data_IF_654559961315
#
_entry.id   IF_654559961315
#
_cell.length_a   1.000
_cell.length_b   1.000
_cell.length_c   1.000
_cell.angle_alpha   90.00
_cell.angle_beta   90.00
_cell.angle_gamma   90.00
#
_symmetry.space_group_name_H-M   'P 1'
#
loop_
_entity.id
_entity.type
_entity.pdbx_description
1 polymer ?
#
# COMPACT_ATOMS: atom_id res chain seq x y z
N UNK A 1 42.26 -25.02 1.71
CA UNK A 1 41.23 -23.94 2.36
C UNK A 1 40.58 -22.90 1.29
N UNK A 2 39.72 -22.40 0.83
CA UNK A 2 38.18 -22.43 1.06
C UNK A 2 37.64 -22.78 0.11
N UNK A 3 37.04 -23.79 -0.62
CA UNK A 3 35.92 -23.84 -1.71
C UNK A 3 34.54 -24.35 -1.15
N UNK A 4 35.03 -25.50 -0.05
CA UNK A 4 33.72 -25.96 0.74
C UNK A 4 33.12 -24.94 1.24
N UNK A 5 33.81 -23.64 2.00
CA UNK A 5 32.77 -23.02 2.31
C UNK A 5 31.83 -22.48 2.18
N UNK A 6 31.90 -21.87 0.84
CA UNK A 6 30.69 -20.99 0.05
C UNK A 6 29.66 -21.92 -0.18
N UNK A 7 29.92 -23.05 -0.83
CA UNK A 7 29.17 -23.78 -1.07
C UNK A 7 27.95 -24.81 -0.35
N UNK A 8 28.62 -24.98 1.22
CA UNK A 8 28.19 -25.30 2.38
C UNK A 8 27.12 -24.24 3.21
N UNK A 9 27.87 -23.02 3.10
CA UNK A 9 26.93 -21.97 3.57
C UNK A 9 25.67 -21.81 2.79
N UNK A 10 25.78 -21.66 1.48
CA UNK A 10 24.78 -21.59 0.28
C UNK A 10 23.70 -22.76 0.48
N UNK A 11 24.12 -24.10 0.55
CA UNK A 11 23.35 -25.15 0.45
C UNK A 11 22.45 -24.81 1.81
N UNK A 12 23.49 -24.71 3.08
CA UNK A 12 22.66 -24.06 4.40
C UNK A 12 21.09 -23.25 4.38
N UNK A 13 21.57 -22.00 3.68
CA UNK A 13 20.54 -20.74 3.63
C UNK A 13 19.26 -21.21 2.47
N UNK A 14 19.74 -22.37 1.63
CA UNK A 14 18.80 -23.11 0.67
C UNK A 14 18.08 -24.19 1.76
N UNK A 15 18.75 -24.45 2.65
CA UNK A 15 17.86 -25.93 3.51
C UNK A 15 16.49 -25.49 4.28
N UNK A 16 15.46 -25.82 4.13
CA UNK A 16 14.49 -25.83 4.70
C UNK A 16 14.45 -26.23 6.21
N UNK A 17 15.22 -25.15 7.09
CA UNK A 17 15.20 -25.10 8.69
C UNK A 17 13.83 -25.81 9.62
N UNK A 18 13.14 -24.67 8.87
CA UNK A 18 11.81 -24.70 9.77
C UNK A 18 10.32 -25.26 8.97
N UNK A 19 10.98 -25.57 7.94
CA UNK A 19 9.67 -26.42 7.23
C UNK A 19 9.03 -25.60 6.17
N UNK A 20 9.35 -24.10 5.76
CA UNK A 20 9.33 -23.14 4.97
C UNK A 20 10.62 -22.36 4.15
N UNK A 21 10.58 -21.73 3.22
CA UNK A 21 12.12 -21.45 2.93
C UNK A 21 12.03 -20.03 3.17
N UNK A 22 13.43 -19.20 3.58
CA UNK A 22 13.33 -18.02 3.84
C UNK A 22 12.28 -16.91 3.50
N UNK A 23 12.54 -17.21 1.83
CA UNK A 23 11.90 -16.31 0.95
C UNK A 23 10.22 -16.64 1.23
N UNK A 24 9.80 -17.51 1.17
CA UNK A 24 8.56 -17.93 1.28
C UNK A 24 7.96 -17.21 2.92
N UNK A 25 8.33 -17.31 3.79
CA UNK A 25 8.54 -16.73 4.85
C UNK A 25 8.12 -14.95 5.04
N UNK A 26 9.43 -14.16 4.27
CA UNK A 26 9.42 -13.22 3.76
C UNK A 26 7.52 -12.86 3.31
N UNK A 27 7.31 -13.20 2.16
CA UNK A 27 6.27 -12.95 1.38
C UNK A 27 5.29 -13.35 2.05
N UNK A 28 4.83 -14.23 2.81
CA UNK A 28 3.44 -14.64 3.85
C UNK A 28 3.97 -13.45 4.71
N UNK A 29 5.21 -12.94 5.11
CA UNK A 29 4.73 -11.78 6.52
C UNK A 29 4.24 -10.72 5.44
N UNK A 30 5.10 -10.04 4.54
CA UNK A 30 4.61 -9.37 3.79
C UNK A 30 2.93 -8.83 3.33
N UNK A 31 1.96 -10.40 3.28
CA UNK A 31 0.98 -10.81 2.76
C UNK A 31 0.06 -10.17 4.24
N UNK A 32 0.33 -10.76 5.45
CA UNK A 32 -0.22 -9.85 6.17
C UNK A 32 0.13 -8.79 6.63
N UNK A 33 1.07 -8.25 6.50
CA UNK A 33 1.33 -6.70 6.78
C UNK A 33 0.40 -6.03 5.32
N UNK A 34 0.14 -6.47 4.53
CA UNK A 34 -0.95 -5.90 3.71
C UNK A 34 -1.94 -5.87 4.08
N UNK A 35 -2.36 -7.06 4.85
CA UNK A 35 -3.93 -7.32 5.11
C UNK A 35 -4.02 -6.15 6.62
N UNK A 36 -3.27 -5.89 6.98
CA UNK A 36 -3.43 -5.21 8.48
C UNK A 36 -4.00 -4.07 7.89
N UNK A 37 -2.97 -3.09 7.38
CA UNK A 37 -3.34 -2.02 6.56
C UNK A 37 -4.30 -1.99 5.62
N UNK A 38 -4.78 -2.87 5.30
CA UNK A 38 -6.38 -2.80 4.39
C UNK A 38 -7.48 -3.05 5.27
N UNK A 39 -7.16 -3.55 6.25
CA UNK A 39 -8.11 -3.50 7.58
C UNK A 39 -8.14 -2.11 8.37
N UNK A 40 -7.20 -1.56 8.80
CA UNK A 40 -6.85 -0.87 9.36
C UNK A 40 -7.69 0.84 8.49
N UNK A 41 -7.51 1.00 7.15
CA UNK A 41 -7.97 1.58 6.43
C UNK A 41 -9.22 1.84 6.38
N UNK A 42 -9.99 0.16 6.08
CA UNK A 42 -11.41 0.09 6.15
C UNK A 42 -12.40 0.54 7.28
N UNK A 43 -11.21 0.08 8.59
CA UNK A 43 -12.15 0.67 9.62
C UNK A 43 -12.08 2.02 9.81
N UNK A 44 -10.96 2.37 9.72
CA UNK A 44 -10.90 4.03 9.51
C UNK A 44 -11.68 4.83 9.03
N UNK A 45 -12.05 4.45 7.32
CA UNK A 45 -13.39 5.02 6.49
C UNK A 45 -14.56 4.89 7.51
N UNK A 46 -15.01 3.39 7.66
CA UNK A 46 -16.23 3.43 8.41
C UNK A 46 -16.30 3.83 9.67
N UNK A 47 -15.30 4.61 10.49
CA UNK A 47 -15.42 4.66 11.80
C UNK A 47 -15.13 6.05 11.66
N UNK A 48 -14.72 6.86 10.93
CA UNK A 48 -14.32 8.03 10.74
C UNK A 48 -13.17 8.52 11.38
N UNK A 49 -12.08 7.47 11.70
CA UNK A 49 -10.87 7.65 12.35
C UNK A 49 -9.74 8.89 11.55
N UNK A 50 -9.09 9.56 12.20
CA UNK A 50 -8.34 10.47 11.48
C UNK A 50 -7.23 9.61 10.67
N UNK A 51 -6.45 10.36 9.52
CA UNK A 51 -5.31 9.75 9.28
C UNK A 51 -4.10 9.41 10.38
N UNK A 52 -4.02 10.25 11.40
CA UNK A 52 -2.89 10.53 12.04
C UNK A 52 -3.39 9.17 13.43
N UNK A 53 -4.36 8.92 13.48
CA UNK A 53 -4.89 7.47 14.42
C UNK A 53 -4.49 6.36 13.45
N UNK A 54 -5.18 6.40 12.60
CA UNK A 54 -4.90 5.04 11.30
C UNK A 54 -3.26 5.14 11.70
N UNK A 55 -2.44 6.15 11.59
CA UNK A 55 -0.98 5.94 11.17
C UNK A 55 -0.33 5.57 12.79
N UNK A 56 -1.07 6.08 13.62
CA UNK A 56 0.07 5.37 15.22
C UNK A 56 -0.55 4.04 15.26
N UNK A 57 -1.96 3.46 15.27
CA UNK A 57 -1.97 2.01 15.20
C UNK A 57 -0.89 1.22 13.97
N UNK A 58 -0.99 1.56 12.70
CA UNK A 58 0.00 1.28 11.73
C UNK A 58 1.86 1.00 12.31
N UNK A 59 1.73 2.05 12.62
CA UNK A 59 3.14 2.04 13.27
C UNK A 59 3.52 1.67 14.52
N UNK A 60 2.12 1.09 15.80
CA UNK A 60 2.48 0.25 16.97
C UNK A 60 2.53 -1.75 16.32
N UNK A 61 1.67 -1.84 15.50
CA UNK A 61 0.91 -3.06 14.82
C UNK A 61 2.70 -3.46 13.80
N UNK A 62 3.00 -2.52 13.01
CA UNK A 62 4.08 -2.85 12.62
C UNK A 62 5.88 -2.60 13.02
N UNK A 63 5.54 -1.93 14.24
CA UNK A 63 7.15 -1.61 14.04
C UNK A 63 7.88 -0.53 13.48
N UNK A 64 7.32 0.08 12.49
CA UNK A 64 7.43 0.93 11.01
C UNK A 64 7.89 2.47 11.98
N UNK A 65 9.01 3.44 11.59
CA UNK A 65 8.95 4.68 11.75
C UNK A 65 7.42 5.62 11.35
N UNK A 66 7.50 6.77 11.69
CA UNK A 66 6.29 7.27 12.21
C UNK A 66 6.26 7.82 10.95
N UNK A 67 7.36 8.23 10.14
CA UNK A 67 7.21 8.93 8.90
C UNK A 67 7.21 8.19 7.81
N UNK A 68 6.96 6.70 7.93
CA UNK A 68 6.80 5.54 7.09
C UNK A 68 5.55 5.61 6.76
N UNK A 69 4.80 5.27 8.63
CA UNK A 69 3.48 4.29 8.34
C UNK A 69 2.98 6.03 8.13
N UNK A 70 2.97 7.21 8.17
CA UNK A 70 2.32 8.52 8.17
C UNK A 70 2.27 8.37 6.51
N UNK A 71 3.29 8.35 5.84
CA UNK A 71 3.08 8.47 4.43
C UNK A 71 2.28 7.41 3.98
N UNK A 72 2.54 5.97 4.17
CA UNK A 72 1.50 4.58 3.75
C UNK A 72 0.18 5.44 3.76
N UNK A 73 -0.11 5.42 4.92
CA UNK A 73 -1.80 5.37 5.57
C UNK A 73 -2.39 7.01 4.58
N UNK A 74 -1.29 7.97 4.40
CA UNK A 74 -1.57 8.94 3.32
C UNK A 74 -2.12 8.64 1.68
N UNK A 75 -1.19 8.23 1.31
CA UNK A 75 -1.19 7.52 -0.02
C UNK A 75 -2.55 6.41 -0.14
N UNK A 76 -2.39 5.31 0.45
CA UNK A 76 -3.83 4.58 0.61
C UNK A 76 -4.59 5.07 0.72
N UNK A 77 -4.74 5.84 1.94
CA UNK A 77 -6.57 6.57 2.21
C UNK A 77 -6.44 7.48 0.75
N UNK A 78 -6.19 8.57 -0.11
CA UNK A 78 -6.13 8.63 -1.39
C UNK A 78 -6.49 7.91 -2.79
N UNK A 79 -5.89 6.31 -2.49
CA UNK A 79 -5.67 5.22 -3.35
C UNK A 79 -7.49 5.09 -3.32
N UNK A 80 -8.00 5.14 -2.16
CA UNK A 80 -8.91 4.22 -1.42
C UNK A 80 -10.15 4.87 -1.69
N UNK A 81 -10.06 6.37 -1.62
CA UNK A 81 -11.05 7.83 -1.68
C UNK A 81 -11.18 7.98 -3.32
N UNK A 82 -10.31 7.88 -3.77
CA UNK A 82 -10.24 7.81 -5.63
C UNK A 82 -10.96 6.61 -5.98
N UNK A 83 -11.05 5.45 -5.51
CA UNK A 83 -11.42 4.19 -6.15
C UNK A 83 -12.95 4.73 -6.04
N UNK A 84 -12.92 5.14 -4.74
CA UNK A 84 -14.46 5.20 -4.24
C UNK A 84 -15.53 6.04 -5.10
N UNK A 85 -14.71 7.06 -5.62
CA UNK A 85 -15.37 7.78 -6.69
C UNK A 85 -15.36 7.45 -7.76
N UNK A 86 -14.21 6.87 -8.08
CA UNK A 86 -14.54 5.89 -9.95
C UNK A 86 -15.92 5.13 -9.28
N UNK A 87 -15.71 4.33 -8.48
CA UNK A 87 -17.31 3.28 -8.71
C UNK A 87 -18.46 3.78 -8.41
N UNK A 88 -18.76 5.01 -7.71
CA UNK A 88 -19.79 5.91 -7.80
C UNK A 88 -20.52 6.55 -8.51
N UNK A 89 -19.43 6.38 -9.38
CA UNK A 89 -19.05 7.27 -11.24
C UNK A 89 -19.89 6.08 -11.47
N UNK A 90 -19.32 4.94 -11.95
CA UNK A 90 -19.99 3.61 -12.11
C UNK A 90 -21.31 3.21 -11.68
N UNK A 91 -21.77 3.64 -10.56
CA UNK A 91 -23.48 3.34 -9.83
C UNK A 91 -24.15 4.05 -10.33
N UNK A 92 -23.70 5.61 -10.76
CA UNK A 92 -24.52 6.66 -11.10
C UNK A 92 -25.29 6.68 -12.75
N UNK A 93 -24.88 5.44 -13.33
CA UNK A 93 -24.51 5.96 -14.60
C UNK A 93 -23.88 6.74 -15.20
N UNK A 94 -22.98 7.61 -14.72
CA UNK A 94 -22.14 8.63 -15.42
C UNK A 94 -21.49 8.13 -16.25
N UNK A 95 -21.43 8.84 -17.76
CA UNK A 95 -21.45 8.35 -19.03
C UNK A 95 -19.49 9.35 -18.72
N UNK A 96 -19.76 10.47 -18.53
CA UNK A 96 -18.35 11.77 -18.97
C UNK A 96 -18.10 12.07 -17.66
N UNK A 97 -16.80 12.17 -17.09
CA UNK A 97 -16.19 13.00 -16.62
C UNK A 97 -15.48 13.55 -16.38
N UNK A 98 -14.52 14.50 -15.70
CA UNK A 98 -13.33 14.96 -16.13
C UNK A 98 -12.66 15.26 -14.58
N UNK A 99 -10.74 14.49 -15.08
CA UNK A 99 -10.38 14.35 -13.86
C UNK A 99 -9.33 15.95 -14.02
N UNK A 100 -10.24 16.20 -12.44
CA UNK A 100 -8.87 17.76 -12.04
C UNK A 100 -8.26 17.24 -10.79
N UNK A 101 -6.93 17.55 -11.54
CA UNK A 101 -6.15 17.67 -10.37
C UNK A 101 -5.94 18.87 -9.36
N UNK A 102 -5.28 19.34 -8.09
CA UNK A 102 -5.31 20.19 -7.70
C UNK A 102 -4.11 20.87 -7.78
N UNK A 103 -3.21 20.59 -8.58
CA UNK A 103 -1.91 21.21 -9.20
C UNK A 103 -1.36 22.04 -7.86
N UNK A 104 -1.15 21.16 -7.30
CA UNK A 104 -0.17 21.62 -5.80
C UNK A 104 1.43 21.81 -6.23
N UNK A 105 2.46 21.83 -5.38
CA UNK A 105 3.39 21.35 -5.15
C UNK A 105 3.64 19.86 -5.15
N UNK A 106 2.94 19.05 -4.66
CA UNK A 106 2.81 17.59 -4.10
C UNK A 106 2.06 16.75 -5.36
N UNK A 107 1.32 17.47 -6.66
CA UNK A 107 0.25 17.08 -7.28
C UNK A 107 1.81 15.92 -7.90
N UNK A 108 1.53 14.75 -7.72
CA UNK A 108 2.51 13.80 -9.05
C UNK A 108 2.74 14.15 -10.21
N UNK A 109 3.46 14.27 -11.13
CA UNK A 109 3.68 14.44 -12.72
C UNK A 109 2.30 13.54 -13.56
N UNK A 110 2.29 12.05 -13.08
CA UNK A 110 1.32 11.39 -13.48
C UNK A 110 0.03 12.00 -13.37
N UNK A 111 -0.77 12.42 -11.95
CA UNK A 111 -1.94 13.48 -12.03
C UNK A 111 -1.85 14.52 -12.62
N UNK A 112 -0.97 15.46 -12.61
CA UNK A 112 -0.89 16.59 -13.65
C UNK A 112 -0.69 16.34 -15.19
N UNK A 113 -0.53 15.34 -15.79
CA UNK A 113 -0.38 14.92 -17.18
C UNK A 113 -2.34 14.15 -17.25
N UNK A 114 -2.93 14.01 -16.37
CA UNK A 114 -4.33 13.67 -16.34
C UNK A 114 -5.43 14.97 -16.22
N UNK A 115 -4.58 16.29 -15.94
CA UNK A 115 -5.39 17.14 -15.20
C UNK A 115 -6.25 17.96 -16.91
N UNK A 116 -7.49 18.01 -16.65
CA UNK A 116 -8.63 18.61 -17.74
C UNK A 116 -8.89 17.26 -18.43
N UNK A 117 -8.38 16.44 -18.78
CA UNK A 117 -8.82 15.45 -19.63
C UNK A 117 -10.25 14.47 -18.95
N UNK A 118 -10.86 14.76 -20.18
CA UNK A 118 -12.96 14.07 -20.14
C UNK A 118 -11.78 12.56 -20.48
N UNK A 119 -12.77 11.93 -19.37
CA UNK A 119 -12.78 10.23 -19.79
C UNK A 119 -14.23 10.15 -20.00
N UNK A 120 -14.51 9.82 -20.96
CA UNK A 120 -16.01 9.08 -21.30
C UNK A 120 -15.73 7.54 -21.66
N UNK A 121 -16.85 6.83 -20.93
CA UNK A 121 -17.02 5.52 -20.88
C UNK A 121 -17.16 5.02 -21.90
#
# INVERSE_FOLDING_TARGET
MSVIGFFVIYSTLRNNWSGASYSSRIWSNTQTVAELIKNELFLGVLTGKSQHDMSAVIMEKMGVGAMQARRLVRTESCYVANQAEMESYKECEIEKYRFVATLDMRTSEICASLDGKGISR
#
